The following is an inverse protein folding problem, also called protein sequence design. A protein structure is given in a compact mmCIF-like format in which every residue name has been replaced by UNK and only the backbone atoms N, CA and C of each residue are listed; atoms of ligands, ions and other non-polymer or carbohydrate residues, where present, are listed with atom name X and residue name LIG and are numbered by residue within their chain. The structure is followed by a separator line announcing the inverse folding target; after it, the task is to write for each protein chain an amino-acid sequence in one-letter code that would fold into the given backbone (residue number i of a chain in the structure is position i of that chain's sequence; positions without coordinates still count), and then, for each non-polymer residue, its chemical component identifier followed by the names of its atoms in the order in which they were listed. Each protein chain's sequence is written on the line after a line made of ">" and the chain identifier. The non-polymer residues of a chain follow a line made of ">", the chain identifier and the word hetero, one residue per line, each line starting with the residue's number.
data_IF_487375107508
#
_entry.id   IF_487375107508
#
_cell.length_a   1.000
_cell.length_b   1.000
_cell.length_c   1.000
_cell.angle_alpha   90.00
_cell.angle_beta   90.00
_cell.angle_gamma   90.00
#
_symmetry.space_group_name_H-M   'P 1'
#
loop_
_entity.id
_entity.type
_entity.pdbx_description
1 polymer ?
#
# COMPACT_ATOMS: atom_id res chain seq x y z
N UNK A 1 -21.62 15.01 2.33
CA UNK A 1 -20.27 14.56 2.47
C UNK A 1 -20.38 13.29 1.48
N UNK A 2 -19.32 13.24 0.21
CA UNK A 2 -19.23 11.90 -0.71
C UNK A 2 -19.13 10.81 0.62
N UNK A 3 -19.16 9.70 0.37
CA UNK A 3 -18.90 8.44 1.34
C UNK A 3 -17.47 7.59 0.30
N UNK A 4 -16.85 7.75 0.69
CA UNK A 4 -15.64 6.99 0.50
C UNK A 4 -15.44 5.36 0.71
N UNK A 5 -15.88 4.48 -0.56
CA UNK A 5 -15.80 3.43 0.00
C UNK A 5 -14.47 2.66 -0.73
N UNK A 6 -14.35 1.27 -0.35
CA UNK A 6 -13.00 0.16 -0.81
C UNK A 6 -13.65 -1.22 -0.84
N UNK A 7 -12.43 -1.95 -1.63
CA UNK A 7 -12.74 -2.84 -2.10
C UNK A 7 -11.25 -3.56 -1.80
N UNK A 8 -11.32 -4.90 -1.49
CA UNK A 8 -9.96 -5.46 -0.57
C UNK A 8 -9.64 -6.40 -1.88
N UNK A 9 -8.73 -6.65 -2.48
CA UNK A 9 -8.28 -8.18 -2.95
C UNK A 9 -7.18 -8.65 -2.43
N UNK A 10 -7.46 -9.53 -1.66
CA UNK A 10 -6.32 -10.73 -1.56
C UNK A 10 -5.94 -11.31 -2.42
N UNK A 11 -4.47 -11.21 -2.89
CA UNK A 11 -4.33 -11.26 -3.92
C UNK A 11 -2.54 -12.01 -3.99
N UNK A 12 -2.17 -12.78 -4.93
CA UNK A 12 -0.83 -13.46 -5.16
C UNK A 12 -0.72 -15.08 -4.07
N UNK A 13 0.44 -15.72 -4.06
CA UNK A 13 0.39 -16.37 -3.17
C UNK A 13 1.45 -16.02 -1.73
N UNK A 14 1.53 -15.01 -1.21
CA UNK A 14 2.17 -13.98 -0.29
C UNK A 14 0.46 -13.55 0.29
N UNK A 15 -0.50 -13.58 -0.15
CA UNK A 15 -1.53 -12.98 0.48
C UNK A 15 -2.21 -11.70 0.53
N UNK A 16 -0.96 -10.72 -0.33
CA UNK A 16 -0.99 -9.39 -0.09
C UNK A 16 -2.48 -8.84 -0.24
N UNK A 17 -3.08 -7.81 0.33
CA UNK A 17 -4.31 -6.95 0.13
C UNK A 17 -3.67 -6.07 -0.98
N UNK A 18 -4.32 -5.90 -1.74
CA UNK A 18 -4.49 -5.06 -2.67
C UNK A 18 -5.86 -4.04 -2.59
N UNK A 19 -5.96 -2.95 -2.28
CA UNK A 19 -7.20 -1.90 -2.36
C UNK A 19 -7.64 -1.21 -3.00
N UNK A 20 -8.61 -0.98 -3.69
CA UNK A 20 -9.49 -0.19 -4.74
C UNK A 20 -9.81 0.88 -3.65
N UNK A 21 -10.02 2.32 -3.53
CA UNK A 21 -10.50 3.50 -2.78
C UNK A 21 -11.34 4.54 -3.96
N UNK A 22 -12.75 4.58 -3.92
CA UNK A 22 -13.31 5.27 -4.78
C UNK A 22 -15.25 6.06 -4.03
N UNK A 23 -14.93 7.00 -4.59
CA UNK A 23 -16.52 7.74 -3.92
C UNK A 23 -17.36 7.76 -5.11
N UNK A 24 -18.17 8.58 -4.71
CA UNK A 24 -19.57 9.43 -5.81
C UNK A 24 -18.89 9.74 -7.26
N UNK A 25 -18.03 10.82 -7.37
CA UNK A 25 -17.40 10.94 -8.39
C UNK A 25 -17.10 10.16 -9.27
N UNK A 26 -16.51 8.51 -8.93
CA UNK A 26 -16.45 7.62 -9.70
C UNK A 26 -14.77 7.62 -10.23
N UNK A 27 -14.45 8.59 -9.21
CA UNK A 27 -12.84 8.58 -9.23
C UNK A 27 -12.39 7.41 -8.66
N UNK A 28 -11.05 6.87 -8.93
CA UNK A 28 -10.69 6.21 -7.78
C UNK A 28 -9.33 5.58 -8.09
N UNK A 29 -8.83 5.20 -6.44
CA UNK A 29 -6.94 4.66 -6.26
C UNK A 29 -7.19 3.35 -6.10
N UNK A 30 -5.45 3.07 -6.56
CA UNK A 30 -5.43 1.67 -6.21
C UNK A 30 -4.48 1.91 -5.71
N UNK A 31 -4.43 0.80 -4.77
CA UNK A 31 -3.19 1.01 -3.53
C UNK A 31 -2.41 -0.38 -3.36
N UNK A 32 -1.28 -0.48 -3.94
CA UNK A 32 -0.95 -2.29 -3.49
C UNK A 32 -1.19 -2.98 -4.61
N UNK A 33 -0.45 -3.06 -5.54
CA UNK A 33 -1.42 -3.95 -7.03
C UNK A 33 -0.17 -5.06 -6.88
N UNK A 34 -0.40 -5.67 -5.92
CA UNK A 34 0.41 -7.37 -6.10
C UNK A 34 -0.53 -8.56 -6.75
N UNK A 35 -1.65 -8.35 -7.96
CA UNK A 35 -2.32 -8.98 -8.53
C UNK A 35 -1.13 -9.84 -9.88
N UNK A 36 -0.90 -11.16 -9.09
CA UNK A 36 -0.04 -12.00 -10.16
C UNK A 36 -0.50 -12.86 -11.13
N UNK A 37 -1.71 -13.67 -10.49
CA UNK A 37 -2.66 -14.64 -11.40
C UNK A 37 -3.22 -13.61 -12.55
N UNK A 38 -3.75 -14.71 -13.89
CA UNK A 38 -4.52 -13.72 -14.51
C UNK A 38 -6.12 -13.39 -14.28
N UNK A 39 -6.35 -14.35 -13.20
CA UNK A 39 -7.68 -14.71 -12.56
C UNK A 39 -8.11 -13.50 -11.14
N UNK A 40 -6.80 -12.97 -10.60
CA UNK A 40 -6.95 -11.89 -9.87
C UNK A 40 -6.80 -10.47 -10.82
N UNK A 41 -5.76 -10.27 -11.37
CA UNK A 41 -6.12 -9.10 -12.87
C UNK A 41 -7.00 -8.90 -13.56
N UNK A 42 -8.22 -10.10 -13.71
CA UNK A 42 -9.49 -10.12 -14.24
C UNK A 42 -10.65 -9.95 -13.52
N UNK A 43 -10.47 -10.34 -12.21
CA UNK A 43 -11.29 -9.48 -10.90
C UNK A 43 -11.33 -8.34 -10.81
N UNK A 44 -10.08 -7.77 -10.87
CA UNK A 44 -9.78 -6.28 -10.62
C UNK A 44 -10.11 -5.61 -11.59
N UNK A 45 -10.19 -5.97 -13.32
CA UNK A 45 -10.97 -5.49 -14.07
C UNK A 45 -12.38 -5.19 -14.24
N UNK A 46 -12.65 -6.22 -14.08
CA UNK A 46 -14.23 -6.65 -14.22
C UNK A 46 -14.57 -5.48 -13.24
N UNK A 47 -14.52 -5.63 -11.88
CA UNK A 47 -14.64 -4.90 -10.55
C UNK A 47 -14.75 -3.18 -11.01
N UNK A 48 -13.62 -2.20 -11.72
CA UNK A 48 -13.09 -1.18 -11.91
C UNK A 48 -14.58 -1.15 -13.38
N UNK A 49 -14.63 -2.06 -13.83
CA UNK A 49 -15.44 -2.30 -15.48
C UNK A 49 -17.12 -1.61 -14.58
N UNK A 50 -17.49 -3.36 -14.46
CA UNK A 50 -18.67 -2.94 -13.70
C UNK A 50 -18.94 -1.54 -12.54
N UNK A 51 -18.69 -1.25 -11.71
CA UNK A 51 -18.84 0.12 -11.64
C UNK A 51 -18.40 1.37 -11.98
N UNK A 52 -17.83 1.09 -13.15
CA UNK A 52 -17.35 2.55 -14.06
C UNK A 52 -16.71 3.40 -13.41
N UNK A 53 -15.35 2.99 -13.02
CA UNK A 53 -14.53 3.82 -12.14
C UNK A 53 -13.54 4.09 -13.27
N UNK A 54 -12.84 5.47 -12.67
CA UNK A 54 -11.69 5.76 -13.55
C UNK A 54 -10.91 5.93 -12.38
N UNK A 55 -9.71 5.37 -12.89
CA UNK A 55 -8.26 4.77 -12.16
C UNK A 55 -7.53 6.01 -12.38
N UNK A 56 -7.14 7.00 -11.19
CA UNK A 56 -6.62 8.05 -11.01
C UNK A 56 -5.21 7.74 -10.71
N UNK A 57 -4.79 7.32 -9.46
CA UNK A 57 -3.56 6.64 -9.18
C UNK A 57 -3.45 5.38 -9.11
N UNK A 58 -2.23 5.06 -9.07
CA UNK A 58 -1.67 4.11 -8.83
C UNK A 58 -0.57 4.07 -7.81
N UNK A 59 -0.93 3.74 -6.55
CA UNK A 59 0.05 4.05 -5.00
C UNK A 59 0.70 2.62 -4.76
N UNK A 60 1.93 3.38 -4.52
CA UNK A 60 2.59 2.01 -3.42
C UNK A 60 2.80 2.33 -2.05
N UNK A 61 2.72 1.61 -1.30
CA UNK A 61 2.99 1.92 0.01
C UNK A 61 4.76 1.74 0.22
N UNK A 62 4.92 0.78 -0.38
CA UNK A 62 6.85 0.35 -0.47
C UNK A 62 6.83 -0.06 -2.00
N UNK A 63 8.21 -0.73 -1.87
CA UNK A 63 8.43 -1.51 -3.14
C UNK A 63 9.01 -2.75 -3.30
N UNK A 64 8.45 -3.54 -2.24
CA UNK A 64 8.69 -5.11 -2.20
C UNK A 64 7.69 -5.78 -3.47
N UNK A 65 8.29 -6.74 -4.04
CA UNK A 65 8.04 -7.65 -5.06
C UNK A 65 6.55 -7.90 -5.41
N UNK A 66 5.96 -8.61 -3.76
CA UNK A 66 4.85 -8.85 -4.05
C UNK A 66 3.62 -7.97 -4.01
N UNK A 67 3.65 -6.75 -3.42
CA UNK A 67 3.42 -4.97 -4.14
C UNK A 67 2.92 -4.72 -5.21
N UNK A 68 3.90 -5.17 -5.78
CA UNK A 68 4.57 -4.77 -7.80
C UNK A 68 3.68 -5.93 -8.86
N UNK A 69 3.71 -6.88 -8.51
CA UNK A 69 2.91 -8.09 -9.53
C UNK A 69 2.20 -7.66 -10.30
N UNK A 70 0.99 -6.82 -9.93
CA UNK A 70 0.36 -5.98 -11.05
C UNK A 70 0.84 -4.65 -11.17
N UNK A 71 1.70 -3.91 -11.01
CA UNK A 71 1.45 -2.43 -11.76
C UNK A 71 1.54 -2.68 -13.09
N UNK A 72 2.53 -3.15 -13.87
CA UNK A 72 2.59 -3.32 -15.48
C UNK A 72 1.03 -3.87 -15.75
N UNK A 73 0.41 -4.32 -14.95
CA UNK A 73 -0.64 -4.48 -15.88
C UNK A 73 -1.91 -3.45 -15.14
N UNK A 74 -1.61 -2.48 -14.16
CA UNK A 74 -2.33 -1.36 -14.18
C UNK A 74 -1.97 -0.61 -15.33
N UNK A 75 -0.70 -0.27 -15.43
CA UNK A 75 -0.50 0.83 -16.58
C UNK A 75 -0.62 0.57 -17.86
N UNK A 76 -1.12 -0.95 -18.15
CA UNK A 76 -1.43 -1.23 -19.40
C UNK A 76 -2.97 -0.93 -20.03
N UNK A 77 -3.85 -1.60 -18.87
CA UNK A 77 -5.49 -1.28 -18.72
C UNK A 77 -5.65 0.13 -18.43
N UNK A 78 -5.03 1.26 -17.67
CA UNK A 78 -5.60 2.00 -17.24
C UNK A 78 -4.61 3.63 -17.67
N UNK A 79 -3.57 3.27 -18.04
CA UNK A 79 -2.44 4.35 -18.48
C UNK A 79 -2.12 5.07 -17.05
N UNK A 80 -1.98 4.49 -15.98
CA UNK A 80 -1.41 4.85 -14.60
C UNK A 80 -0.40 4.26 -14.20
N UNK A 81 0.58 5.34 -14.12
CA UNK A 81 1.96 4.70 -13.52
C UNK A 81 2.20 4.30 -11.57
N UNK A 82 3.10 3.71 -11.88
CA UNK A 82 3.35 3.49 -10.57
C UNK A 82 3.52 4.52 -9.45
N UNK A 83 3.12 5.34 -8.26
CA UNK A 83 3.51 6.35 -7.94
C UNK A 83 3.85 6.24 -6.08
N UNK A 84 5.10 6.29 -5.73
CA UNK A 84 6.01 5.62 -4.40
C UNK A 84 5.92 7.03 -3.50
N UNK A 85 7.13 6.60 -2.62
CA UNK A 85 8.07 7.35 -2.27
C UNK A 85 9.24 8.09 -2.36
N UNK A 86 9.45 9.04 -2.67
CA UNK A 86 11.05 9.41 -3.49
C UNK A 86 11.96 8.66 -2.51
N UNK A 87 11.87 8.10 -1.29
CA UNK A 87 12.83 7.24 -0.80
C UNK A 87 12.48 6.03 -1.15
N UNK A 88 12.23 5.31 -1.89
CA UNK A 88 11.13 3.93 -2.63
C UNK A 88 12.25 3.95 -3.78
N UNK A 89 12.55 4.80 -4.51
CA UNK A 89 12.68 5.00 -6.18
C UNK A 89 13.95 3.69 -5.98
N UNK A 90 15.52 3.50 -5.38
CA UNK A 90 16.23 2.52 -5.68
C UNK A 90 15.70 1.06 -5.24
N UNK A 91 14.98 1.16 -3.71
CA UNK A 91 13.96 -0.03 -3.56
C UNK A 91 13.40 -0.94 -4.75
N UNK A 92 12.91 0.30 -5.35
CA UNK A 92 11.46 -0.30 -6.92
C UNK A 92 12.37 -0.94 -8.18
N UNK A 93 13.67 -0.24 -8.13
CA UNK A 93 14.99 -0.50 -9.30
C UNK A 93 15.48 -2.00 -8.49
N UNK A 94 15.93 -2.47 -7.52
CA UNK A 94 15.90 -3.60 -6.87
C UNK A 94 14.75 -4.75 -6.82
N UNK A 95 13.43 -4.21 -7.18
CA UNK A 95 12.81 -5.42 -6.53
C UNK A 95 12.76 -6.45 -7.11
N UNK A 96 13.34 -6.82 -8.57
CA UNK A 96 13.21 -7.95 -9.82
C UNK A 96 14.39 -8.89 -9.17
N UNK A 97 16.13 -8.53 -9.15
CA UNK A 97 16.93 -8.75 -7.98
C UNK A 97 16.68 -9.21 -6.77
N UNK A 98 15.79 -8.59 -6.01
CA UNK A 98 15.15 -9.02 -4.75
C UNK A 98 14.59 -10.03 -4.82
N UNK A 99 13.36 -10.10 -5.54
CA UNK A 99 12.51 -10.83 -6.25
C UNK A 99 13.22 -12.28 -6.09
N UNK A 100 14.30 -11.94 -6.88
CA UNK A 100 15.00 -13.53 -7.38
C UNK A 100 16.21 -14.04 -6.73
N UNK A 101 16.28 -13.33 -5.55
CA UNK A 101 17.55 -13.71 -4.38
C UNK A 101 15.95 -14.70 -3.49
N UNK A 102 15.02 -13.80 -3.26
CA UNK A 102 14.30 -14.12 -2.28
C UNK A 102 13.59 -15.74 -2.49
N UNK A 103 13.07 -15.93 -3.49
CA UNK A 103 12.54 -16.51 -4.69
C UNK A 103 13.11 -17.95 -5.13
N UNK A 104 14.29 -17.62 -5.23
CA UNK A 104 15.97 -18.94 -5.89
C UNK A 104 15.28 -19.13 -7.10
N UNK A 105 14.57 -18.24 -7.43
CA UNK A 105 13.93 -18.73 -9.14
C UNK A 105 14.37 -17.52 -9.75
N UNK A 106 14.01 -17.60 -11.06
CA UNK A 106 13.44 -15.93 -11.82
C UNK A 106 12.01 -15.99 -12.15
N UNK A 107 11.45 -15.23 -11.63
CA UNK A 107 9.74 -15.00 -12.01
C UNK A 107 9.69 -13.83 -13.32
N UNK A 108 8.70 -13.77 -14.20
CA UNK A 108 8.36 -12.82 -15.01
C UNK A 108 8.01 -11.68 -14.51
N UNK A 109 8.29 -10.51 -13.70
CA UNK A 109 8.16 -9.39 -12.86
C UNK A 109 8.44 -8.25 -14.13
N UNK A 110 7.40 -7.63 -14.76
CA UNK A 110 7.94 -6.73 -15.36
C UNK A 110 7.49 -5.25 -14.83
N UNK A 111 8.33 -4.01 -14.58
CA UNK A 111 7.51 -3.00 -14.00
C UNK A 111 7.84 -2.02 -14.93
N UNK A 112 6.87 -0.86 -15.46
CA UNK A 112 6.37 0.28 -15.84
C UNK A 112 7.46 1.32 -15.77
N UNK A 113 7.66 2.15 -16.38
CA UNK A 113 8.37 3.35 -15.51
C UNK A 113 7.66 4.12 -14.71
N UNK A 114 8.36 4.37 -13.48
CA UNK A 114 7.97 4.92 -12.30
C UNK A 114 7.45 6.78 -12.44
N UNK A 115 6.00 6.18 -11.93
CA UNK A 115 5.32 7.66 -12.07
C UNK A 115 5.63 9.08 -11.33
N UNK A 116 5.15 9.77 -10.47
CA UNK A 116 5.06 11.10 -9.45
C UNK A 116 5.71 9.96 -8.46
N UNK A 117 6.27 11.08 -7.72
CA UNK A 117 6.99 10.71 -6.33
C UNK A 117 6.43 11.51 -5.18
N UNK A 118 5.86 11.07 -4.03
CA UNK A 118 5.94 11.69 -3.40
C UNK A 118 6.66 11.93 -1.57
N UNK A 119 6.54 12.33 -0.72
CA UNK A 119 7.15 12.96 0.79
C UNK A 119 6.25 12.59 1.68
N UNK A 120 6.65 12.57 2.68
CA UNK A 120 6.11 13.06 4.16
C UNK A 120 5.03 14.38 4.19
N UNK A 121 3.87 14.45 4.21
CA UNK A 121 2.87 15.55 4.93
C UNK A 121 2.36 15.52 3.54
N UNK A 122 2.68 14.90 1.87
CA UNK A 122 2.24 14.80 0.69
C UNK A 122 1.00 14.58 0.91
N UNK A 123 -0.31 15.13 0.04
CA UNK A 123 -1.60 14.73 -0.35
C UNK A 123 -1.86 14.56 -1.46
N UNK A 124 -2.78 13.47 -1.81
CA UNK A 124 -3.05 12.37 -3.20
C UNK A 124 -4.38 13.00 -3.02
N UNK A 125 -5.26 12.97 -4.10
CA UNK A 125 -5.99 13.38 -4.12
C UNK A 125 -7.10 13.20 -5.55
N UNK A 126 -8.81 12.26 -5.39
CA UNK A 126 -8.99 11.68 -6.00
C UNK A 126 -10.75 11.92 -5.87
N UNK A 127 -11.46 12.37 -6.43
CA UNK A 127 -12.85 12.85 -6.25
C UNK A 127 -13.19 13.83 -5.22
N UNK A 128 -13.64 13.64 -4.27
CA UNK A 128 -13.70 14.35 -3.17
C UNK A 128 -12.62 14.25 -1.64
N UNK A 129 -12.24 13.39 -1.93
CA UNK A 129 -11.09 12.95 -0.73
C UNK A 129 -9.62 12.87 -0.93
N UNK A 130 -8.70 12.92 0.17
CA UNK A 130 -7.57 13.45 0.23
C UNK A 130 -7.17 12.03 1.19
N UNK A 131 -6.19 11.42 0.63
CA UNK A 131 -4.73 10.48 1.55
C UNK A 131 -3.55 11.35 1.66
N UNK A 132 -3.50 11.55 3.02
CA UNK A 132 -2.42 12.06 3.20
C UNK A 132 -1.42 10.94 4.01
N UNK A 133 0.23 11.42 3.35
CA UNK A 133 1.12 9.98 3.37
C UNK A 133 1.64 10.55 4.79
N UNK A 134 2.72 9.72 5.17
CA UNK A 134 2.68 9.27 6.55
C UNK A 134 4.12 8.43 6.75
N UNK A 135 5.00 9.11 6.12
CA UNK A 135 6.46 8.65 6.30
C UNK A 135 6.85 7.18 7.53
N UNK A 136 6.91 5.96 7.05
CA UNK A 136 6.69 4.78 7.99
C UNK A 136 7.78 4.42 7.77
N UNK A 137 9.44 4.52 7.86
CA UNK A 137 10.78 3.77 6.92
C UNK A 137 11.11 3.05 8.25
N UNK A 138 11.37 1.77 7.71
CA UNK A 138 11.99 0.76 8.69
C UNK A 138 11.80 -0.73 8.38
N UNK A 139 10.31 -0.93 7.79
CA UNK A 139 10.66 -2.15 7.15
C UNK A 139 11.10 -2.12 5.39
N UNK A 140 10.58 -0.96 4.64
CA UNK A 140 11.44 -0.14 3.66
C UNK A 140 11.96 0.71 3.73
N UNK A 141 13.15 1.85 2.95
CA UNK A 141 14.16 2.87 3.65
C UNK A 141 12.81 3.91 3.35
N UNK A 142 11.73 3.93 2.56
CA UNK A 142 11.17 4.75 2.09
C UNK A 142 9.48 4.56 2.53
N UNK A 143 9.30 3.00 3.19
CA UNK A 143 7.61 2.53 3.30
C UNK A 143 6.92 4.21 3.85
N UNK A 144 5.49 3.87 3.29
CA UNK A 144 4.47 5.04 3.96
C UNK A 144 3.69 4.53 4.32
N UNK A 145 2.13 5.14 5.06
CA UNK A 145 0.96 4.74 5.12
C UNK A 145 0.31 5.76 4.48
N UNK A 146 -1.10 5.55 4.19
CA UNK A 146 -2.02 6.70 3.80
C UNK A 146 -3.01 6.82 4.32
N UNK A 147 -3.22 8.06 5.13
CA UNK A 147 -4.63 8.37 5.57
C UNK A 147 -5.47 9.44 5.21
N UNK A 148 -6.63 8.97 5.27
CA UNK A 148 -7.45 9.45 4.85
C UNK A 148 -8.28 9.73 6.15
N UNK A 149 -7.71 10.98 6.57
CA UNK A 149 -8.34 11.74 7.67
C UNK A 149 -10.33 11.81 8.20
N UNK A 150 -10.79 12.38 7.01
CA UNK A 150 -12.22 12.01 6.81
C UNK A 150 -13.07 11.08 7.15
N UNK A 151 -12.60 10.27 6.44
CA UNK A 151 -13.56 8.84 7.04
C UNK A 151 -12.20 7.72 8.10
N UNK A 152 -11.35 8.22 8.93
CA UNK A 152 -10.46 7.52 9.92
C UNK A 152 -10.20 6.48 8.99
N UNK A 153 -9.33 6.34 8.31
CA UNK A 153 -9.26 5.38 7.16
C UNK A 153 -7.38 5.64 7.47
N UNK A 154 -6.92 4.05 7.49
CA UNK A 154 -5.33 4.25 7.22
C UNK A 154 -4.82 3.14 6.81
N UNK A 155 -4.40 3.05 5.47
CA UNK A 155 -3.53 1.74 4.48
C UNK A 155 -1.92 1.78 5.10
N UNK A 156 -1.91 0.92 5.90
CA UNK A 156 -0.05 1.16 6.24
C UNK A 156 0.59 -0.33 4.88
N UNK A 157 0.35 -0.61 4.44
CA UNK A 157 0.90 -1.55 4.10
C UNK A 157 1.93 -2.56 4.91
N UNK A 158 3.10 -2.70 4.67
CA UNK A 158 3.59 -3.33 5.75
C UNK A 158 4.69 -2.76 7.02
N UNK A 159 4.05 -1.65 7.18
CA UNK A 159 4.32 -0.72 8.85
C UNK A 159 3.44 -1.58 9.39
N UNK A 160 2.27 -1.78 9.69
CA UNK A 160 1.79 -2.13 11.01
C UNK A 160 0.61 -2.73 10.37
N UNK A 161 0.85 -4.61 11.56
CA UNK A 161 -0.08 -5.91 10.92
C UNK A 161 -1.09 -5.54 11.96
N UNK A 162 -1.71 -6.03 12.50
CA UNK A 162 -2.75 -6.92 13.42
C UNK A 162 -1.51 -7.31 14.41
N UNK A 163 -1.57 -6.46 15.89
CA UNK A 163 -0.97 -7.61 16.68
C UNK A 163 0.65 -7.67 15.85
N UNK A 164 1.11 -6.98 15.63
CA UNK A 164 2.57 -7.31 14.48
C UNK A 164 3.21 -6.00 13.68
N UNK A 165 4.21 -5.74 13.63
CA UNK A 165 4.76 -4.62 12.64
C UNK A 165 5.48 -5.70 11.62
N UNK A 166 6.40 -4.87 10.54
CA UNK A 166 6.51 -4.96 9.37
C UNK A 166 7.69 -5.89 9.85
N UNK A 167 8.55 -6.77 9.06
CA UNK A 167 10.10 -7.18 9.30
C UNK A 167 10.97 -6.27 8.81
N UNK A 168 12.02 -6.05 9.34
CA UNK A 168 13.11 -4.96 8.96
C UNK A 168 14.28 -5.90 8.82
N UNK A 169 14.49 -6.98 8.61
CA UNK A 169 15.97 -7.96 8.36
C UNK A 169 16.03 -8.17 6.87
N UNK A 170 15.16 -7.42 6.09
CA UNK A 170 15.89 -7.07 4.43
C UNK A 170 16.24 -6.13 4.40
N UNK A 171 16.85 -6.01 3.47
CA UNK A 171 18.23 -5.06 2.91
C UNK A 171 17.26 -3.41 2.92
N UNK A 172 17.98 -2.99 3.57
CA UNK A 172 17.25 -1.27 3.85
C UNK A 172 16.59 -1.08 5.33
N UNK A 173 15.80 -2.30 5.34
CA UNK A 173 15.21 -2.68 6.64
C UNK A 173 15.97 -1.69 8.12
N UNK A 174 15.09 -1.51 9.05
CA UNK A 174 15.68 -0.64 10.39
C UNK A 174 14.94 -0.64 11.28
N UNK A 175 14.38 -1.96 12.13
CA UNK A 175 13.45 -1.76 13.28
C UNK A 175 13.01 -0.66 14.12
N UNK A 176 14.33 0.07 14.40
CA UNK A 176 14.64 1.30 15.05
C UNK A 176 13.60 2.31 14.37
N UNK A 177 13.98 2.83 13.60
CA UNK A 177 13.12 3.70 12.85
C UNK A 177 11.93 2.93 12.54
N UNK A 178 11.44 2.05 12.29
CA UNK A 178 9.83 1.17 12.45
C UNK A 178 9.12 1.76 13.66
N UNK A 179 9.72 0.97 14.27
CA UNK A 179 9.03 1.33 15.74
C UNK A 179 8.31 2.92 15.84
N UNK A 180 10.02 3.83 15.65
CA UNK A 180 9.82 4.82 16.57
C UNK A 180 8.61 5.54 15.60
N UNK A 181 8.78 5.33 14.08
CA UNK A 181 7.35 6.07 13.15
C UNK A 181 6.46 5.30 13.05
N UNK A 182 6.08 4.03 14.02
CA UNK A 182 4.61 3.71 14.46
C UNK A 182 4.19 4.30 15.70
N UNK A 183 5.09 4.58 16.95
CA UNK A 183 4.81 4.78 18.11
C UNK A 183 4.85 6.64 18.27
N UNK A 184 5.56 7.43 17.59
CA UNK A 184 5.35 8.66 17.27
C UNK A 184 4.44 9.43 16.45
N UNK A 185 4.09 8.63 15.22
CA UNK A 185 2.95 9.01 13.79
C UNK A 185 2.04 8.29 14.01
N UNK A 186 1.77 6.62 14.06
CA UNK A 186 0.49 6.15 13.89
C UNK A 186 -0.22 6.13 15.11
N UNK A 187 0.47 5.41 16.19
CA UNK A 187 -0.27 5.19 17.54
C UNK A 187 -0.56 6.75 17.70
N UNK A 188 -0.32 7.56 17.53
CA UNK A 188 -0.91 9.21 17.89
C UNK A 188 -2.54 9.07 17.19
N UNK A 189 -2.45 8.69 16.38
CA UNK A 189 -3.94 8.83 15.72
C UNK A 189 -5.35 8.33 16.30
N UNK A 190 -6.53 9.23 15.76
CA UNK A 190 -7.73 8.39 17.00
C UNK A 190 -7.75 7.35 17.13
N UNK A 191 -8.01 6.62 17.96
CA UNK A 191 -8.49 4.95 18.31
C UNK A 191 -9.48 4.15 17.27
N UNK A 192 -10.21 4.75 16.97
CA UNK A 192 -11.30 4.52 16.19
C UNK A 192 -11.03 4.65 14.94
N UNK A 193 -9.87 4.67 14.38
CA UNK A 193 -8.91 4.63 12.69
C UNK A 193 -9.46 3.14 12.60
N UNK A 194 -9.36 2.70 11.38
CA UNK A 194 -8.98 1.66 10.56
C UNK A 194 -8.11 1.40 10.11
N UNK A 195 -7.15 0.15 10.28
CA UNK A 195 -6.30 0.10 9.79
C UNK A 195 -6.49 -0.86 8.57
N UNK A 196 -6.06 -1.13 7.67
CA UNK A 196 -5.87 -1.89 6.35
C UNK A 196 -4.22 -2.07 6.23
N UNK A 197 -3.97 -3.46 6.57
CA UNK A 197 -2.64 -3.38 6.09
C UNK A 197 -2.25 -4.42 4.71
N UNK A 198 -1.17 -4.62 5.03
CA UNK A 198 -0.63 -5.07 3.28
C UNK A 198 -1.13 -6.54 3.20
N UNK A 199 -1.21 -7.18 4.68
CA UNK A 199 -1.35 -8.63 4.75
C UNK A 199 -2.21 -8.73 6.03
N UNK A 200 -2.63 -9.96 5.84
CA UNK A 200 -3.87 -10.37 6.82
C UNK A 200 -4.85 -9.20 7.05
N UNK A 201 -6.15 -9.68 8.24
CA UNK A 201 -7.05 -8.83 8.54
C UNK A 201 -6.59 -7.06 9.19
N UNK A 202 -7.53 -6.86 9.00
CA UNK A 202 -7.78 -5.62 9.49
C UNK A 202 -7.70 -5.05 10.96
N UNK A 203 -7.48 -4.53 11.23
CA UNK A 203 -7.67 -3.79 12.83
C UNK A 203 -8.08 -2.35 13.06
N UNK A 204 -7.76 -1.71 14.84
CA UNK A 204 -7.70 -0.29 14.44
C UNK A 204 -6.39 0.41 15.76
N UNK A 205 -6.09 1.44 15.34
CA UNK A 205 -5.09 2.38 16.20
C UNK A 205 -5.30 2.07 17.61
N UNK A 206 -6.74 1.86 18.28
CA UNK A 206 -7.19 1.48 19.54
C UNK A 206 -6.74 0.08 20.09
N UNK A 207 -7.12 -0.91 18.63
CA UNK A 207 -6.52 -2.06 19.21
C UNK A 207 -5.28 -2.60 19.48
N UNK A 208 -4.17 -1.90 18.31
CA UNK A 208 -2.76 -2.17 18.35
C UNK A 208 -2.24 -1.46 19.89
N UNK A 209 -2.60 -0.09 19.95
CA UNK A 209 -1.92 0.50 20.98
C UNK A 209 -1.65 -0.36 22.08
N UNK A 210 -3.03 -0.85 22.79
CA UNK A 210 -3.27 -2.00 23.41
C UNK A 210 -2.70 -3.71 23.46
N UNK A 211 -2.58 -3.69 22.47
CA UNK A 211 -2.55 -5.59 22.27
C UNK A 211 -1.00 -5.76 21.50
N UNK A 212 -0.23 -4.70 20.43
CA UNK A 212 0.43 -5.02 20.12
C UNK A 212 1.89 -4.90 20.63
N UNK A 213 2.54 -6.59 20.72
CA UNK A 213 3.40 -6.43 21.97
C UNK A 213 5.15 -6.00 21.38
N UNK A 214 4.68 -5.51 20.11
CA UNK A 214 6.26 -4.91 19.49
C UNK A 214 6.22 -3.55 19.76
N UNK A 215 5.12 -3.20 20.14
CA UNK A 215 5.30 -1.52 19.97
C UNK A 215 5.42 -0.93 21.32
N UNK A 216 5.39 -2.05 22.77
CA UNK A 216 5.09 -1.63 23.85
C UNK A 216 7.09 -1.37 24.64
#
# INVERSE_FOLDING_TARGET
>A
MSTLHYKTFTVNFIEENCYLLWDESREAVIVDCGAFLPEEKEQLRAFVTENNLTIKHLLNTHAHFDHLFGVQFCSDAWGVLPEMSADEVETYHQAVPQMQAFLHRAFPLQLPPLGKTFGEGDAIRFGTHELRVIATPGHTPGGVCFYCEAEGLLLTGDSLFRCSIGRCDLPGGDACSLVTALTEKILTLPEDVKVLPGHGPGTTIGYERMNNMMLR
#
